data_IF_394445081291
#
_entry.id   IF_394445081291
#
_cell.length_a   1.000
_cell.length_b   1.000
_cell.length_c   1.000
_cell.angle_alpha   90.00
_cell.angle_beta   90.00
_cell.angle_gamma   90.00
#
_symmetry.space_group_name_H-M   'P 1'
#
loop_
_entity.id
_entity.type
_entity.pdbx_description
1 polymer ?
#
# COMPACT_ATOMS: atom_id res chain seq x y z
N UNK A 1 -2.74 -8.57 14.18
CA UNK A 1 -3.38 -9.48 14.90
C UNK A 1 -3.31 -8.66 16.44
N UNK A 2 -1.47 -8.90 16.88
CA UNK A 2 -0.95 -8.55 17.68
C UNK A 2 -1.48 -6.69 18.53
N UNK A 3 -1.62 -6.00 17.21
CA UNK A 3 -2.36 -4.67 17.32
C UNK A 3 -3.72 -4.19 17.47
N UNK A 4 -4.49 -5.09 17.03
CA UNK A 4 -6.05 -5.77 17.65
C UNK A 4 -6.04 -5.74 19.10
N UNK A 5 -5.19 -7.57 19.78
CA UNK A 5 -5.26 -8.02 21.20
C UNK A 5 -5.06 -6.58 21.98
N UNK A 6 -3.58 -5.15 21.54
CA UNK A 6 -3.40 -4.46 22.19
C UNK A 6 -4.16 -2.97 22.53
N UNK A 7 -4.88 -2.82 21.26
CA UNK A 7 -6.07 -1.78 21.48
C UNK A 7 -7.22 -2.72 22.19
N UNK A 8 -7.77 -3.81 22.06
CA UNK A 8 -8.64 -4.66 23.15
C UNK A 8 -7.91 -4.56 24.63
N UNK A 9 -6.71 -4.88 24.54
CA UNK A 9 -6.43 -4.80 26.40
C UNK A 9 -6.34 -3.40 26.95
N UNK A 10 -6.04 -2.27 26.36
CA UNK A 10 -6.01 -1.47 26.32
C UNK A 10 -7.30 -0.49 26.70
N UNK A 11 -8.35 -1.06 26.26
CA UNK A 11 -9.27 -0.69 26.69
C UNK A 11 -10.40 -1.19 27.75
N UNK A 12 -9.59 -2.51 28.37
CA UNK A 12 -10.02 -2.96 29.62
C UNK A 12 -9.74 -2.39 31.24
N UNK A 13 -9.08 -1.94 30.56
CA UNK A 13 -7.98 -0.95 32.19
C UNK A 13 -8.46 0.08 33.23
N UNK A 14 -10.47 -0.57 32.89
CA UNK A 14 -10.94 0.71 33.81
C UNK A 14 -12.36 -0.83 34.76
N UNK A 15 -11.69 -1.21 35.39
CA UNK A 15 -12.69 -1.23 36.77
C UNK A 15 -13.51 -2.59 36.51
N UNK A 16 -13.18 -3.50 37.62
CA UNK A 16 -14.37 -4.60 38.29
C UNK A 16 -14.93 -5.36 37.77
N UNK A 17 -14.66 -6.44 38.16
CA UNK A 17 -15.24 -7.92 38.53
C UNK A 17 -16.74 -8.12 37.53
N UNK A 18 -16.68 -8.40 36.45
CA UNK A 18 -17.42 -9.27 35.76
C UNK A 18 -17.07 -9.59 34.76
N UNK A 19 -16.97 -10.72 34.57
CA UNK A 19 -16.10 -11.69 33.24
C UNK A 19 -17.36 -10.97 31.35
N UNK A 20 -17.08 -9.85 31.45
CA UNK A 20 -18.18 -9.01 30.64
C UNK A 20 -17.40 -7.81 30.24
N UNK A 21 -16.20 -7.51 29.93
CA UNK A 21 -15.46 -6.43 29.40
C UNK A 21 -15.93 -6.16 28.27
N UNK A 22 -16.94 -5.22 28.11
CA UNK A 22 -17.65 -4.72 26.52
C UNK A 22 -15.92 -3.68 25.87
N UNK A 23 -15.46 -3.98 25.34
CA UNK A 23 -14.70 -3.32 24.16
C UNK A 23 -15.26 -2.46 23.21
N UNK A 24 -15.25 -1.26 23.65
CA UNK A 24 -15.74 0.09 22.47
C UNK A 24 -14.47 0.36 21.45
N UNK A 25 -14.94 -0.33 20.09
CA UNK A 25 -13.86 0.69 19.11
C UNK A 25 -14.42 1.51 18.68
N UNK A 26 -13.60 2.70 19.07
CA UNK A 26 -14.04 3.83 18.30
C UNK A 26 -13.88 4.31 16.83
N UNK A 27 -14.37 4.87 16.66
CA UNK A 27 -14.55 5.15 14.89
C UNK A 27 -14.07 4.12 13.92
N UNK A 28 -15.10 3.04 14.23
CA UNK A 28 -14.90 2.00 13.21
C UNK A 28 -16.50 1.97 12.98
N UNK A 29 -16.92 1.60 11.49
CA UNK A 29 -17.97 0.61 11.38
C UNK A 29 -18.13 -0.30 11.26
N UNK A 30 -19.16 -0.93 11.83
CA UNK A 30 -19.65 -2.46 11.91
C UNK A 30 -19.55 -3.23 11.29
N UNK A 31 -20.35 -3.04 9.93
CA UNK A 31 -20.29 -3.71 8.78
C UNK A 31 -18.16 -3.83 8.37
N UNK A 32 -17.74 -2.89 8.25
CA UNK A 32 -16.24 -2.92 8.44
C UNK A 32 -15.18 -4.02 9.08
N UNK A 33 -15.82 -3.70 10.03
CA UNK A 33 -15.24 -4.28 11.45
C UNK A 33 -15.97 -6.09 11.29
N UNK A 34 -16.75 -6.64 10.81
CA UNK A 34 -17.23 -7.63 10.98
C UNK A 34 -16.33 -8.35 9.48
N UNK A 35 -16.15 -7.40 7.86
CA UNK A 35 -15.58 -7.92 7.40
C UNK A 35 -13.66 -8.13 7.58
N UNK A 36 -13.16 -7.69 8.49
CA UNK A 36 -12.10 -7.51 8.80
C UNK A 36 -11.49 -9.08 10.00
N UNK A 37 -12.70 -9.01 10.47
CA UNK A 37 -12.51 -10.40 11.33
C UNK A 37 -13.23 -11.27 10.38
N UNK A 38 -14.05 -11.61 9.30
CA UNK A 38 -14.02 -12.63 8.98
C UNK A 38 -12.53 -13.24 7.71
N UNK A 39 -12.16 -11.89 7.64
CA UNK A 39 -10.99 -12.26 6.76
C UNK A 39 -9.70 -12.66 7.78
N UNK A 40 -9.78 -12.54 8.99
CA UNK A 40 -8.53 -13.00 9.87
C UNK A 40 -9.17 -14.34 10.19
N UNK A 41 -10.40 -14.48 10.27
CA UNK A 41 -10.68 -16.19 10.65
C UNK A 41 -10.98 -17.08 9.87
N UNK A 42 -10.52 -16.64 8.01
CA UNK A 42 -11.54 -17.68 7.03
C UNK A 42 -10.33 -17.26 5.82
N UNK A 43 -9.68 -16.35 6.14
CA UNK A 43 -8.95 -15.25 4.84
C UNK A 43 -9.62 -15.42 3.65
N UNK A 44 -11.19 -15.09 4.08
CA UNK A 44 -12.02 -14.58 2.51
C UNK A 44 -12.01 -12.95 2.69
N UNK A 45 -11.81 -12.71 1.35
CA UNK A 45 -11.74 -11.59 0.72
C UNK A 45 -13.03 -10.60 0.49
N UNK A 46 -13.06 -9.58 0.64
CA UNK A 46 -14.70 -8.69 0.52
C UNK A 46 -14.93 -9.10 -0.94
N UNK A 47 -16.05 -9.56 -1.36
CA UNK A 47 -16.56 -9.90 -2.95
C UNK A 47 -17.02 -8.21 -2.95
N UNK A 48 -16.55 -7.74 -4.24
CA UNK A 48 -16.99 -6.80 -5.11
C UNK A 48 -18.16 -7.25 -5.60
N UNK A 49 -19.38 -6.42 -5.63
CA UNK A 49 -20.24 -5.70 -6.90
C UNK A 49 -20.39 -4.59 -7.46
N UNK A 50 -19.19 -4.86 -9.04
CA UNK A 50 -19.03 -4.32 -9.85
C UNK A 50 -19.73 -2.66 -9.81
N UNK A 51 -20.81 -2.19 -9.52
CA UNK A 51 -21.83 -1.68 -9.93
C UNK A 51 -22.28 -0.53 -9.17
N UNK A 52 -21.80 -0.27 -7.50
CA UNK A 52 -22.44 0.73 -7.21
C UNK A 52 -21.39 1.44 -5.94
N UNK A 53 -21.12 3.08 -6.35
CA UNK A 53 -20.60 4.04 -5.49
C UNK A 53 -20.67 3.26 -4.40
N UNK A 54 -21.34 2.84 -3.48
CA UNK A 54 -21.10 2.31 -1.86
C UNK A 54 -20.06 1.82 -1.89
N UNK A 55 -19.48 0.88 -3.14
CA UNK A 55 -18.80 -0.10 -2.84
C UNK A 55 -17.14 0.66 -2.50
N UNK A 56 -16.67 1.78 -3.28
CA UNK A 56 -15.73 2.45 -2.71
C UNK A 56 -15.32 3.22 -2.14
N UNK A 57 -16.28 3.70 -1.18
CA UNK A 57 -16.38 4.11 0.15
C UNK A 57 -16.57 3.39 1.44
N UNK A 58 -16.65 1.88 0.87
CA UNK A 58 -16.61 0.74 1.31
C UNK A 58 -15.32 0.12 1.87
N UNK A 59 -14.64 0.03 0.33
CA UNK A 59 -13.42 -0.33 0.23
C UNK A 59 -11.83 0.57 0.93
N UNK A 60 -12.42 1.72 0.88
CA UNK A 60 -11.58 2.77 1.83
C UNK A 60 -11.63 2.60 2.92
N UNK A 61 -12.99 2.63 3.65
CA UNK A 61 -12.87 2.10 5.15
C UNK A 61 -12.41 1.34 5.29
N UNK A 62 -12.39 0.07 4.24
CA UNK A 62 -11.65 -1.58 4.86
C UNK A 62 -10.17 -1.42 4.75
N UNK A 63 -9.68 -0.72 3.89
CA UNK A 63 -8.62 -0.30 3.37
C UNK A 63 -7.91 0.85 4.94
N UNK A 64 -8.47 1.44 5.51
CA UNK A 64 -7.94 2.56 6.31
C UNK A 64 -8.10 1.37 8.03
N UNK A 65 -9.17 0.89 7.68
CA UNK A 65 -9.29 0.11 8.95
C UNK A 65 -8.26 -1.16 9.25
N UNK A 66 -8.11 -1.75 8.09
CA UNK A 66 -6.71 -2.87 7.83
C UNK A 66 -5.28 -2.03 8.22
N UNK A 67 -5.25 -1.16 7.55
CA UNK A 67 -3.78 -0.37 7.87
C UNK A 67 -3.57 -0.23 9.28
N UNK A 68 -5.04 0.02 9.91
CA UNK A 68 -5.34 0.95 11.74
C UNK A 68 -4.51 -0.47 12.59
N UNK A 69 -5.17 -1.89 11.76
CA UNK A 69 -5.23 -3.19 12.60
C UNK A 69 -3.80 -3.57 12.14
N UNK A 70 -3.02 -3.34 11.32
CA UNK A 70 -1.48 -3.84 10.84
C UNK A 70 -2.45 -5.52 10.02
N UNK A 71 -3.63 -5.33 9.36
CA UNK A 71 -3.84 -6.31 8.12
C UNK A 71 -3.59 -6.41 7.12
N UNK A 72 -1.85 -6.52 7.12
CA UNK A 72 -0.89 -6.25 5.66
C UNK A 72 -1.97 -6.77 4.51
N UNK A 73 -2.26 -8.30 4.73
CA UNK A 73 -2.55 -8.38 3.45
C UNK A 73 -3.96 -8.24 2.83
N UNK A 74 -5.20 -7.45 3.83
CA UNK A 74 -6.01 -7.55 3.85
C UNK A 74 -5.89 -5.80 2.87
N UNK A 75 -4.94 -5.18 3.49
CA UNK A 75 -4.66 -3.97 3.29
C UNK A 75 -4.09 -3.93 1.92
N UNK A 76 -3.45 -4.97 0.85
CA UNK A 76 -2.55 -5.16 -0.03
C UNK A 76 -3.78 -5.39 -1.01
N UNK A 77 -4.70 -6.55 -0.83
CA UNK A 77 -5.59 -6.52 -1.36
C UNK A 77 -6.71 -5.72 -1.67
N UNK A 78 -6.79 -4.78 -0.62
CA UNK A 78 -7.67 -3.70 -0.88
C UNK A 78 -7.08 -2.97 -2.24
N UNK A 79 -5.83 -2.42 -1.56
CA UNK A 79 -4.70 -1.22 -2.17
C UNK A 79 -5.06 -1.83 -3.96
N UNK A 80 -4.90 -3.32 -4.38
CA UNK A 80 -5.02 -3.50 -5.56
C UNK A 80 -6.63 -3.66 -6.07
N UNK A 81 -7.43 -3.40 -5.07
CA UNK A 81 -8.71 -3.55 -5.60
C UNK A 81 -9.26 -1.90 -6.08
N UNK A 82 -8.73 -1.22 -5.62
CA UNK A 82 -8.80 -0.07 -5.73
C UNK A 82 -8.06 0.73 -6.95
N UNK A 83 -7.21 0.29 -7.54
CA UNK A 83 -6.29 0.42 -8.45
C UNK A 83 -6.93 0.33 -9.66
N UNK A 84 -7.32 -1.13 -9.67
CA UNK A 84 -7.41 -2.15 -10.36
C UNK A 84 -9.33 -1.68 -11.40
N UNK A 85 -10.51 -1.08 -10.11
CA UNK A 85 -11.77 -1.05 -10.28
C UNK A 85 -12.06 0.51 -10.02
N UNK A 86 -11.35 0.89 -8.97
CA UNK A 86 -11.79 2.74 -9.06
C UNK A 86 -11.47 3.67 -9.48
N UNK A 87 -9.73 3.30 -9.93
CA UNK A 87 -8.83 4.21 -10.05
C UNK A 87 -9.24 5.06 -11.65
N UNK A 88 -10.02 5.88 -11.62
CA UNK A 88 -10.39 6.51 -12.86
C UNK A 88 -9.68 8.09 -12.41
N UNK A 89 -10.18 9.35 -13.89
CA UNK A 89 -9.59 11.25 -13.69
C UNK A 89 -10.44 11.31 -12.69
N UNK A 90 -11.76 11.22 -12.30
CA UNK A 90 -12.70 12.15 -11.42
C UNK A 90 -12.19 11.23 -10.08
N UNK A 91 -11.56 10.34 -9.74
CA UNK A 91 -11.27 9.56 -8.42
C UNK A 91 -9.83 10.18 -8.14
N UNK A 92 -8.65 10.44 -8.97
CA UNK A 92 -7.40 10.48 -8.71
C UNK A 92 -7.04 11.21 -7.55
N UNK A 93 -7.61 12.30 -7.56
CA UNK A 93 -7.10 13.58 -6.63
C UNK A 93 -7.26 12.65 -4.91
N UNK A 94 -8.13 12.33 -5.02
CA UNK A 94 -8.90 11.75 -3.51
C UNK A 94 -8.04 10.50 -3.24
N UNK A 95 -8.43 9.24 -4.15
CA UNK A 95 -7.15 8.22 -4.05
C UNK A 95 -5.94 8.21 -3.50
N UNK A 96 -5.18 9.35 -4.56
CA UNK A 96 -3.47 10.21 -4.31
C UNK A 96 -3.19 10.69 -2.91
N UNK A 97 -4.30 10.95 -2.26
CA UNK A 97 -4.42 12.06 -0.96
C UNK A 97 -4.50 10.50 0.01
N UNK A 98 -5.35 9.59 -0.26
CA UNK A 98 -5.73 8.18 0.68
C UNK A 98 -4.50 7.74 0.78
N UNK A 99 -3.69 7.39 -0.59
CA UNK A 99 -2.76 6.25 -0.49
C UNK A 99 -1.45 7.25 -0.32
N UNK A 100 -1.48 8.99 -0.05
CA UNK A 100 0.14 9.36 0.82
C UNK A 100 -0.45 9.01 2.17
N UNK A 101 -1.80 9.55 2.86
CA UNK A 101 -2.28 9.38 4.47
C UNK A 101 -1.88 7.78 4.84
N UNK A 102 -2.30 6.67 3.97
CA UNK A 102 -2.35 5.32 4.74
C UNK A 102 -0.70 4.46 3.69
N UNK A 103 0.41 5.36 3.52
CA UNK A 103 1.24 4.44 3.00
C UNK A 103 0.94 3.29 1.98
N UNK A 104 0.16 3.58 1.10
CA UNK A 104 -0.71 2.53 -0.46
C UNK A 104 0.57 2.76 -0.94
N UNK A 105 1.57 2.11 -1.19
CA UNK A 105 2.83 2.07 -2.90
C UNK A 105 2.21 2.34 -3.83
N UNK A 106 1.24 1.27 -4.56
CA UNK A 106 0.89 0.73 -5.45
C UNK A 106 -0.28 1.57 -5.64
N UNK A 107 -1.12 1.81 -5.06
CA UNK A 107 -2.41 3.10 -5.13
C UNK A 107 -1.98 4.17 -5.53
N UNK A 108 -0.78 4.79 -4.79
CA UNK A 108 0.18 5.80 -5.01
C UNK A 108 0.60 6.04 -6.72
N UNK A 109 1.29 4.57 -6.66
CA UNK A 109 1.98 4.71 -8.37
C UNK A 109 1.16 4.85 -9.56
N UNK A 110 0.34 3.45 -9.15
CA UNK A 110 -1.28 4.14 -9.86
C UNK A 110 -1.65 5.48 -10.40
N UNK A 111 -1.75 6.17 -9.33
CA UNK A 111 -2.44 7.57 -9.37
C UNK A 111 -1.54 8.10 -10.04
N UNK A 112 -0.28 8.25 -9.72
CA UNK A 112 0.59 9.28 -10.28
C UNK A 112 0.82 8.82 -12.14
N UNK A 113 0.46 7.13 -11.96
CA UNK A 113 0.99 6.98 -13.95
C UNK A 113 -0.48 7.57 -14.26
N UNK A 114 -1.67 7.74 -13.75
CA UNK A 114 -2.56 8.22 -14.24
C UNK A 114 -2.59 9.73 -14.45
N UNK A 115 -2.24 10.51 -13.66
CA UNK A 115 -1.78 12.02 -14.24
C UNK A 115 -0.72 12.05 -14.94
N UNK A 116 0.59 11.33 -14.32
CA UNK A 116 1.62 11.60 -15.87
C UNK A 116 0.81 11.26 -17.31
N UNK A 117 0.03 10.08 -17.48
CA UNK A 117 -0.51 9.79 -18.73
C UNK A 117 -1.90 10.84 -19.46
N UNK A 118 -2.57 11.14 -17.90
CA UNK A 118 -3.84 12.52 -18.49
C UNK A 118 -4.13 13.20 -17.73
N UNK A 119 -2.72 14.04 -17.26
CA UNK A 119 -2.96 15.05 -16.57
C UNK A 119 -4.31 16.14 -16.26
N UNK A 120 -4.40 16.70 -17.34
CA UNK A 120 -5.14 17.22 -18.17
C UNK A 120 -6.92 16.72 -17.99
N UNK A 121 -7.53 15.82 -18.16
CA UNK A 121 -8.15 15.00 -17.61
C UNK A 121 -7.96 15.12 -16.40
N UNK A 122 -7.57 14.40 -15.41
CA UNK A 122 -7.20 14.01 -14.28
C UNK A 122 -7.87 15.61 -13.57
N UNK A 123 -7.15 16.70 -13.51
CA UNK A 123 -7.35 17.80 -13.66
C UNK A 123 -9.02 18.87 -13.61
N UNK A 124 -9.25 18.37 -14.87
CA UNK A 124 -10.75 18.99 -15.38
C UNK A 124 -11.69 17.80 -14.88
N UNK A 125 -11.49 16.91 -14.08
CA UNK A 125 -12.68 15.50 -14.23
C UNK A 125 -13.16 16.25 -12.46
N UNK A 126 -12.43 16.58 -11.42
CA UNK A 126 -13.35 17.19 -10.55
C UNK A 126 -12.18 18.41 -9.81
N UNK A 127 -12.45 19.64 -9.93
CA UNK A 127 -11.46 20.43 -9.33
C UNK A 127 -11.88 20.93 -8.36
N UNK A 128 -12.41 20.25 -7.48
CA UNK A 128 -12.41 20.15 -5.82
C UNK A 128 -11.72 19.62 -5.36
N UNK A 129 -11.57 18.16 -5.49
CA UNK A 129 -10.37 17.41 -5.04
C UNK A 129 -9.19 17.66 -5.45
N UNK A 130 -9.04 18.37 -6.87
CA UNK A 130 -7.63 18.95 -7.37
C UNK A 130 -7.40 20.11 -6.77
N UNK A 131 -7.99 20.93 -6.05
CA UNK A 131 -7.97 21.87 -5.00
C UNK A 131 -7.56 21.28 -3.79
N UNK A 132 -7.45 20.25 -3.20
CA UNK A 132 -7.02 19.64 -2.22
C UNK A 132 -6.05 19.14 -1.76
N UNK A 133 -6.01 18.94 -3.25
CA UNK A 133 -4.74 17.88 -3.30
C UNK A 133 -3.29 19.10 -3.29
N UNK A 134 -3.50 20.38 -4.16
CA UNK A 134 -2.97 21.23 -4.16
C UNK A 134 -2.40 22.04 -3.25
N UNK A 135 -2.96 21.36 -1.47
CA UNK A 135 -2.53 22.10 -0.48
C UNK A 135 -1.63 21.44 0.68
N UNK A 136 -0.83 20.00 -0.60
CA UNK A 136 -0.14 19.17 -0.38
C UNK A 136 0.98 19.38 -1.01
N UNK A 137 1.75 20.45 -0.94
CA UNK A 137 3.16 21.05 -1.38
C UNK A 137 3.70 19.60 -1.96
N UNK A 138 4.22 18.68 -0.75
CA UNK A 138 5.42 17.58 -0.72
C UNK A 138 4.90 16.75 -2.02
N UNK A 139 3.57 16.45 -1.73
CA UNK A 139 2.85 15.84 -2.80
C UNK A 139 2.97 15.66 -4.29
N UNK A 140 2.74 17.53 -4.71
CA UNK A 140 2.81 17.90 -5.94
C UNK A 140 4.47 18.06 -6.15
N UNK A 141 5.40 17.92 -5.80
CA UNK A 141 6.38 18.15 -6.32
C UNK A 141 6.86 16.65 -6.67
N UNK A 142 6.53 16.06 -5.55
CA UNK A 142 6.63 13.91 -6.06
C UNK A 142 6.06 13.86 -7.33
N UNK A 143 4.73 14.46 -7.09
CA UNK A 143 4.06 14.32 -8.48
C UNK A 143 4.44 14.71 -9.53
N UNK A 144 5.14 15.74 -9.62
CA UNK A 144 5.99 16.47 -10.68
C UNK A 144 7.52 15.87 -11.35
N UNK A 145 8.08 15.30 -10.25
CA UNK A 145 9.65 14.77 -10.28
C UNK A 145 9.27 13.27 -10.89
N UNK A 146 8.06 12.38 -10.72
CA UNK A 146 7.67 11.13 -11.17
C UNK A 146 7.31 11.00 -12.59
N UNK A 147 6.53 12.50 -12.94
CA UNK A 147 6.00 12.51 -14.45
C UNK A 147 7.10 13.07 -15.12
N UNK A 148 8.09 13.66 -14.70
CA UNK A 148 9.70 14.55 -15.35
C UNK A 148 9.81 12.96 -15.24
N UNK A 149 10.07 11.78 -14.79
CA UNK A 149 11.21 10.76 -14.92
C UNK A 149 11.21 9.79 -15.87
N UNK A 150 10.03 10.04 -16.28
CA UNK A 150 9.04 8.91 -17.92
C UNK A 150 9.29 7.53 -17.13
N UNK A 151 9.35 7.49 -15.91
CA UNK A 151 8.92 6.14 -14.81
C UNK A 151 7.47 5.56 -15.96
N UNK A 152 6.84 6.02 -16.10
CA UNK A 152 5.60 5.99 -16.37
C UNK A 152 5.73 4.71 -17.73
N UNK A 153 6.54 4.93 -18.32
CA UNK A 153 6.81 4.53 -19.77
C UNK A 153 7.91 2.53 -19.72
N UNK A 154 8.07 2.82 -18.46
CA UNK A 154 8.95 1.68 -18.25
C UNK A 154 8.23 0.32 -17.45
N UNK A 155 6.68 0.74 -17.20
CA UNK A 155 5.85 -0.50 -16.48
C UNK A 155 6.08 -1.90 -17.20
N UNK A 156 6.43 -2.34 -17.95
CA UNK A 156 6.37 -3.65 -19.11
C UNK A 156 7.59 -3.89 -19.42
N UNK A 157 8.66 -3.45 -19.03
CA UNK A 157 9.61 -4.56 -19.40
C UNK A 157 11.23 -4.47 -18.59
N UNK A 158 10.49 -5.53 -17.88
CA UNK A 158 12.29 -6.15 -17.06
C UNK A 158 11.82 -7.88 -16.98
N UNK A 159 12.51 -8.32 -18.27
CA UNK A 159 12.70 -9.80 -18.24
C UNK A 159 13.65 -10.36 -17.26
N UNK A 160 13.04 -11.48 -16.54
CA UNK A 160 13.58 -12.71 -15.78
C UNK A 160 15.29 -12.50 -15.29
N UNK A 161 16.06 -10.86 -14.79
CA UNK A 161 17.11 -10.83 -13.89
C UNK A 161 17.28 -10.51 -12.56
N UNK A 162 18.06 -11.31 -11.96
CA UNK A 162 18.61 -10.61 -11.02
C UNK A 162 18.93 -9.03 -11.04
N UNK A 163 18.31 -8.55 -11.09
CA UNK A 163 18.41 -6.96 -11.19
C UNK A 163 19.99 -6.42 -10.24
N UNK A 164 20.93 -5.65 -10.66
CA UNK A 164 22.14 -5.24 -10.20
C UNK A 164 21.46 -3.92 -9.04
N UNK A 165 21.70 -3.71 -8.45
CA UNK A 165 21.83 -2.65 -6.74
C UNK A 165 21.54 -1.54 -7.76
N UNK A 166 21.81 -1.63 -9.11
CA UNK A 166 21.83 0.01 -9.44
C UNK A 166 20.63 -0.18 -10.79
N UNK A 167 19.99 -1.26 -10.90
CA UNK A 167 18.52 -0.80 -12.13
C UNK A 167 17.34 -1.35 -10.29
N UNK A 168 17.43 -1.32 -9.35
CA UNK A 168 16.13 -1.18 -8.68
C UNK A 168 15.63 -0.10 -8.34
N UNK A 169 16.35 1.17 -8.62
CA UNK A 169 14.94 2.25 -8.97
C UNK A 169 14.17 2.18 -10.04
N UNK A 170 14.58 1.82 -10.39
CA UNK A 170 13.39 1.23 -12.14
C UNK A 170 12.26 0.47 -11.99
N UNK A 171 12.51 -0.01 -10.95
CA UNK A 171 11.18 -1.60 -10.36
C UNK A 171 10.16 -0.32 -10.18
N UNK A 172 9.02 -1.33 -10.49
CA UNK A 172 7.59 -0.56 -10.19
C UNK A 172 7.22 -1.42 -8.36
N UNK A 173 6.19 -1.27 -8.59
CA UNK A 173 5.70 -1.39 -6.80
C UNK A 173 5.19 -3.03 -7.00
N UNK A 174 5.05 -3.58 -7.76
CA UNK A 174 4.43 -4.69 -8.16
C UNK A 174 5.73 -5.90 -8.49
N UNK A 175 6.62 -5.65 -9.21
CA UNK A 175 7.78 -5.89 -9.35
C UNK A 175 8.65 -6.15 -7.36
N UNK A 176 8.73 -4.63 -7.14
CA UNK A 176 9.51 -4.70 -5.76
C UNK A 176 8.83 -6.26 -4.71
N UNK A 177 7.43 -5.67 -4.51
CA UNK A 177 6.80 -6.94 -3.78
C UNK A 177 6.49 -8.24 -4.34
N UNK A 178 7.05 -8.36 -5.47
CA UNK A 178 7.22 -10.45 -5.75
C UNK A 178 8.57 -10.48 -5.43
N UNK A 179 9.31 -9.82 -5.62
CA UNK A 179 11.32 -10.11 -5.02
C UNK A 179 10.98 -9.82 -3.49
N UNK A 180 10.48 -9.04 -2.82
CA UNK A 180 10.29 -9.14 -1.60
C UNK A 180 9.64 -10.49 -0.87
N UNK A 181 8.56 -10.66 -1.53
CA UNK A 181 7.58 -12.32 -1.27
C UNK A 181 7.82 -13.00 -1.16
N UNK A 182 8.82 -13.26 -2.29
CA UNK A 182 9.75 -14.43 -2.93
C UNK A 182 11.14 -15.20 -1.58
N UNK A 183 11.59 -13.97 -0.93
CA UNK A 183 12.59 -14.14 -0.18
C UNK A 183 12.00 -13.92 1.37
N UNK A 184 10.51 -13.62 1.61
CA UNK A 184 9.98 -13.61 2.84
C UNK A 184 10.47 -12.37 3.55
N UNK A 185 10.83 -11.78 2.83
CA UNK A 185 10.61 -9.96 3.10
C UNK A 185 9.55 -9.28 3.39
N UNK A 186 9.56 -8.27 4.31
CA UNK A 186 7.97 -7.51 4.46
C UNK A 186 7.71 -6.80 3.20
N UNK A 187 6.49 -6.63 2.50
CA UNK A 187 5.81 -6.38 1.53
C UNK A 187 5.10 -4.89 1.78
N UNK A 188 4.58 -4.14 3.08
CA UNK A 188 3.86 -3.36 3.32
C UNK A 188 4.92 -2.27 3.43
N UNK A 189 4.50 -0.95 3.29
CA UNK A 189 5.30 0.47 3.21
C UNK A 189 5.30 0.92 1.66
N UNK A 190 5.82 2.67 1.68
CA UNK A 190 6.06 3.26 0.75
C UNK A 190 7.17 2.14 -0.14
N UNK A 191 7.49 3.39 -1.88
CA UNK A 191 8.32 2.81 -2.71
C UNK A 191 9.17 2.71 -2.06
N UNK A 192 9.93 3.59 -1.49
CA UNK A 192 11.12 3.77 -1.60
C UNK A 192 11.40 2.91 -0.22
N UNK A 193 11.01 2.60 0.64
CA UNK A 193 10.82 1.72 2.20
C UNK A 193 11.22 0.29 0.92
N UNK A 194 10.14 -0.33 0.22
CA UNK A 194 10.27 -1.69 -0.67
C UNK A 194 11.66 -1.29 -1.59
N UNK A 195 12.35 -0.48 -1.98
CA UNK A 195 13.30 -0.15 -2.24
C UNK A 195 14.71 -0.49 -1.56
N UNK A 196 14.41 0.52 -0.47
CA UNK A 196 15.50 0.27 0.65
C UNK A 196 15.53 -1.14 1.03
N UNK A 197 14.77 -1.82 1.23
CA UNK A 197 14.72 -3.39 1.60
C UNK A 197 15.21 -4.66 1.17
N UNK A 198 14.97 -4.20 -0.28
CA UNK A 198 15.52 -5.02 -1.69
C UNK A 198 16.95 -4.50 -1.65
N UNK A 199 17.26 -3.59 -1.48
CA UNK A 199 18.77 -3.09 -1.73
C UNK A 199 19.88 -3.45 -0.36
N UNK A 200 19.15 -3.31 0.60
CA UNK A 200 19.61 -4.61 1.90
C UNK A 200 19.82 -5.41 1.63
N UNK A 201 18.61 -6.45 0.67
CA UNK A 201 18.72 -8.05 0.57
C UNK A 201 20.13 -8.32 -0.08
N UNK A 202 20.33 -7.49 -1.33
CA UNK A 202 20.95 -8.10 -2.52
C UNK A 202 22.57 -7.43 -1.67
N UNK A 203 22.87 -6.31 -1.06
CA UNK A 203 24.43 -6.05 -0.06
C UNK A 203 24.55 -7.21 0.95
N UNK A 204 23.55 -7.49 1.81
CA UNK A 204 23.67 -9.21 2.61
C UNK A 204 24.12 -10.36 2.04
N UNK A 205 23.71 -10.64 0.43
CA UNK A 205 24.11 -11.97 0.02
C UNK A 205 25.05 -11.59 -0.75
N UNK A 206 25.36 -10.51 -1.61
CA UNK A 206 26.59 -10.28 -2.19
C UNK A 206 28.20 -10.14 -1.30
N UNK A 207 27.93 -10.11 -0.05
CA UNK A 207 28.48 -9.67 1.23
C UNK A 207 29.07 -11.66 1.57
N UNK A 208 28.17 -12.35 1.21
CA UNK A 208 27.90 -13.87 1.36
C UNK A 208 28.78 -14.63 0.53
N UNK A 209 28.35 -14.36 -0.72
CA UNK A 209 29.41 -15.00 -2.07
C UNK A 209 30.78 -14.40 -1.85
N UNK A 210 31.24 -12.89 -1.93
CA UNK A 210 33.00 -12.75 -1.28
C UNK A 210 33.41 -13.94 0.06
N UNK A 211 32.78 -13.64 0.85
CA UNK A 211 33.17 -14.63 1.93
C UNK A 211 33.09 -15.93 2.00
N UNK A 212 32.60 -16.76 0.95
CA UNK A 212 32.71 -18.12 0.50
C UNK A 212 33.71 -18.40 -0.25
N UNK A 213 33.95 -17.35 -1.18
CA UNK A 213 35.32 -17.61 -2.01
C UNK A 213 36.23 -17.25 -1.50
N UNK A 214 36.57 -16.30 -0.47
CA UNK A 214 37.77 -16.15 -0.10
C UNK A 214 38.16 -17.41 1.23
N UNK A 215 37.13 -18.20 1.36
CA UNK A 215 37.41 -19.32 2.24
C UNK A 215 37.71 -20.43 0.98
N UNK A 216 37.22 -20.46 -0.19
CA UNK A 216 38.15 -21.58 -0.51
C UNK A 216 39.32 -21.48 -1.47
N UNK A 217 39.91 -20.57 -0.90
CA UNK A 217 41.40 -19.77 -1.80
C UNK A 217 42.47 -19.89 -0.84
N UNK A 218 41.82 -20.49 0.53
CA UNK A 218 42.77 -20.89 1.34
C UNK A 218 42.72 -21.97 2.01
#
# INVERSE_FOLDING_TARGET
YELILTELESSSSSSSENNNSIIILADVDEKVFEVILRFLYTGDVPTLKKDEDDDEDTMKSILITANRFGVTELKLYVESVLVEYFLIPSRAAKLLLLADSHICALLKEGTMDLYASKSMEVIESNMEEWTKLKKSNNLLVELFVYASSGRHKYSSVVEDGNGTIDDVDGFDVTSLRERLQKYDLDVDGSRDMLIDRWKMYLRANDNKVEEVEFKKER
#
